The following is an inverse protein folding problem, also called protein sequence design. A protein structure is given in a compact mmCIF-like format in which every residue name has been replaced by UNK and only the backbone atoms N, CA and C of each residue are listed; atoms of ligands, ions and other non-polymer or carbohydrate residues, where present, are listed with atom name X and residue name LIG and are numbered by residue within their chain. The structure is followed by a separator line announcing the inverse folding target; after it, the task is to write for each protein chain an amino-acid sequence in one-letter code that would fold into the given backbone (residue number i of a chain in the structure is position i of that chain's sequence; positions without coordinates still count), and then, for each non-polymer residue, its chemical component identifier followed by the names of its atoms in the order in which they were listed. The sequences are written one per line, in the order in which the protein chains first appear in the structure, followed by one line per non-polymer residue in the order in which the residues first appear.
data_IF_159527741067
#
_entry.id   IF_159527741067
#
_cell.length_a   1.000
_cell.length_b   1.000
_cell.length_c   1.000
_cell.angle_alpha   90.00
_cell.angle_beta   90.00
_cell.angle_gamma   90.00
#
_symmetry.space_group_name_H-M   'P 1'
#
loop_
_entity.id
_entity.type
_entity.pdbx_description
1 polymer ?
#
# COMPACT_ATOMS: atom_id res chain seq x y z
N UNK A 1 -15.35 6.70 6.35
CA UNK A 1 -15.26 5.65 6.27
C UNK A 1 -13.97 4.91 5.77
N UNK A 2 -13.02 4.11 6.50
CA UNK A 2 -12.14 3.69 6.07
C UNK A 2 -12.09 2.85 4.32
N UNK A 3 -11.38 2.91 3.61
CA UNK A 3 -11.22 1.86 2.29
C UNK A 3 -9.57 1.93 2.33
N UNK A 4 -9.42 0.71 2.28
CA UNK A 4 -7.69 0.31 1.99
C UNK A 4 -7.39 -0.43 1.17
N UNK A 5 -6.52 0.41 0.43
CA UNK A 5 -5.85 -0.91 -0.94
C UNK A 5 -4.44 -1.46 -0.27
N UNK A 6 -4.82 -2.63 -0.01
CA UNK A 6 -3.60 -3.24 0.91
C UNK A 6 -3.00 -4.24 -0.70
N UNK A 7 -1.40 -4.31 -0.22
CA UNK A 7 -0.47 -4.81 -1.58
C UNK A 7 0.23 -5.78 -0.25
N UNK A 8 0.33 -7.16 -0.55
CA UNK A 8 0.76 -8.12 0.03
C UNK A 8 2.03 -8.67 -0.61
N UNK A 9 2.96 -8.99 0.11
CA UNK A 9 3.88 -9.22 -1.17
C UNK A 9 5.15 -10.50 -0.10
N UNK A 10 5.16 -11.14 -0.75
CA UNK A 10 5.99 -12.60 -0.22
C UNK A 10 7.25 -12.03 -0.56
N UNK A 11 8.51 -13.04 -0.10
CA UNK A 11 9.58 -13.15 -0.24
C UNK A 11 10.10 -13.83 -1.14
N UNK A 12 9.10 -14.50 -2.18
CA UNK A 12 9.38 -15.17 -3.50
C UNK A 12 9.30 -13.88 -4.16
N UNK A 13 8.40 -12.86 -4.12
CA UNK A 13 8.36 -12.01 -5.55
C UNK A 13 7.00 -11.48 -5.46
N UNK A 14 6.18 -12.31 -5.10
CA UNK A 14 5.22 -12.49 -5.62
C UNK A 14 3.82 -12.06 -4.90
N UNK A 15 2.92 -10.99 -5.18
CA UNK A 15 2.07 -9.92 -4.60
C UNK A 15 1.33 -9.92 -5.25
N UNK A 16 -0.07 -10.20 -4.05
CA UNK A 16 -1.56 -9.49 -4.12
C UNK A 16 -1.70 -8.14 -3.72
N UNK A 17 -2.92 -7.83 -4.59
CA UNK A 17 -3.64 -6.63 -3.72
C UNK A 17 -5.02 -7.18 -3.66
N UNK A 18 -5.60 -6.69 -2.68
CA UNK A 18 -6.65 -6.77 -2.19
C UNK A 18 -7.28 -5.66 -1.71
N UNK A 19 -8.73 -4.99 -1.53
CA UNK A 19 -9.12 -3.78 -0.92
C UNK A 19 -10.24 -4.22 -0.04
N UNK A 20 -10.00 -3.22 1.31
CA UNK A 20 -10.29 -3.82 2.34
C UNK A 20 -11.43 -2.69 3.13
N UNK A 21 -12.75 -2.65 2.84
CA UNK A 21 -13.95 -1.74 3.24
C UNK A 21 -14.23 -1.99 4.84
N UNK A 22 -14.32 -0.77 4.96
CA UNK A 22 -15.20 -0.82 6.49
C UNK A 22 -14.75 -1.62 7.63
N UNK A 23 -15.12 -2.57 7.58
CA UNK A 23 -15.06 -3.57 8.69
C UNK A 23 -13.68 -4.33 8.97
N UNK A 24 -13.43 -4.06 8.04
CA UNK A 24 -12.38 -5.27 7.46
C UNK A 24 -10.98 -4.19 7.31
N UNK A 25 -11.12 -3.00 7.31
CA UNK A 25 -10.16 -1.60 7.64
C UNK A 25 -9.84 -1.58 8.82
N UNK A 26 -10.91 -1.76 9.53
CA UNK A 26 -10.81 -1.14 11.44
C UNK A 26 -9.45 -1.37 12.25
N UNK A 27 -9.07 -2.75 11.93
CA UNK A 27 -8.11 -3.67 12.65
C UNK A 27 -6.75 -2.70 12.18
N UNK A 28 -6.62 -2.23 11.03
CA UNK A 28 -5.86 -1.31 10.73
C UNK A 28 -5.24 -0.29 10.76
N UNK A 29 -6.82 0.56 11.28
CA UNK A 29 -6.64 1.55 12.16
C UNK A 29 -5.32 1.92 12.96
N UNK A 30 -4.89 3.22 13.13
CA UNK A 30 -4.00 3.35 14.15
C UNK A 30 -2.68 2.36 14.41
N UNK A 31 -2.39 1.73 13.74
CA UNK A 31 -1.72 1.13 13.73
C UNK A 31 0.14 1.74 13.08
N UNK A 32 0.67 0.92 13.37
CA UNK A 32 2.26 2.07 13.26
C UNK A 32 2.99 1.46 11.72
N UNK A 33 3.87 1.73 11.15
CA UNK A 33 4.77 0.93 10.01
C UNK A 33 5.38 -0.02 10.97
N UNK A 34 5.59 -1.14 10.04
CA UNK A 34 6.54 -2.07 11.70
C UNK A 34 5.68 -2.71 12.81
N UNK A 35 4.29 -2.67 12.70
CA UNK A 35 3.90 -3.58 13.37
C UNK A 35 3.44 -4.37 13.08
N UNK A 36 2.73 -5.69 13.54
CA UNK A 36 2.53 -7.04 12.83
C UNK A 36 0.83 -7.47 12.78
N UNK A 37 0.58 -8.18 12.15
CA UNK A 37 -0.88 -8.50 11.88
C UNK A 37 -0.92 -9.87 11.85
N UNK A 38 -2.23 -10.41 12.14
CA UNK A 38 -2.99 -12.05 11.42
C UNK A 38 -3.17 -11.47 10.17
N UNK A 39 -2.52 -12.41 9.20
CA UNK A 39 -3.05 -12.59 7.34
C UNK A 39 -4.26 -12.94 7.32
N UNK A 40 -5.02 -13.62 8.73
CA UNK A 40 -6.83 -14.10 8.43
C UNK A 40 -7.31 -12.55 8.10
N UNK A 41 -6.81 -11.64 8.37
CA UNK A 41 -7.61 -10.53 7.52
C UNK A 41 -8.05 -10.46 6.20
N UNK A 42 -6.78 -10.88 5.50
CA UNK A 42 -6.94 -11.27 3.71
C UNK A 42 -7.43 -12.62 3.46
N UNK A 43 -7.26 -13.58 4.68
CA UNK A 43 -7.52 -14.75 3.94
C UNK A 43 -6.52 -15.48 3.59
N UNK A 44 -4.86 -14.91 4.27
CA UNK A 44 -4.25 -15.81 4.33
C UNK A 44 -3.54 -16.32 5.60
N UNK A 45 -2.47 -17.40 5.58
CA UNK A 45 -1.80 -17.82 6.75
C UNK A 45 -0.66 -17.04 7.00
N UNK A 46 -0.52 -16.98 8.46
CA UNK A 46 0.76 -16.45 8.75
C UNK A 46 0.73 -14.90 9.43
N UNK A 47 1.84 -14.33 9.49
CA UNK A 47 1.79 -12.82 9.94
C UNK A 47 1.66 -11.76 8.80
N UNK A 48 1.04 -10.85 8.66
CA UNK A 48 1.48 -10.09 7.87
C UNK A 48 2.12 -8.68 8.80
N UNK A 49 3.53 -8.21 8.13
CA UNK A 49 3.77 -6.55 8.48
C UNK A 49 3.76 -5.66 7.61
N UNK A 50 3.75 -4.15 8.28
CA UNK A 50 2.88 -3.39 7.47
C UNK A 50 4.80 -2.64 7.44
N UNK A 51 4.88 -2.29 6.17
CA UNK A 51 5.95 -1.76 5.44
C UNK A 51 6.01 -0.44 5.03
N UNK A 52 4.92 0.01 4.88
CA UNK A 52 4.81 1.49 4.26
C UNK A 52 3.49 1.57 3.09
N UNK A 53 3.12 2.72 3.13
CA UNK A 53 1.80 3.44 2.04
C UNK A 53 1.89 4.46 1.75
N UNK A 54 0.78 5.05 0.99
CA UNK A 54 -0.11 6.52 0.45
C UNK A 54 -0.83 6.64 1.07
N UNK A 55 -0.84 7.89 1.41
CA UNK A 55 -2.43 8.49 0.97
C UNK A 55 -3.37 8.72 -0.17
N UNK A 56 -4.35 8.74 0.14
CA UNK A 56 -5.31 9.14 -1.09
C UNK A 56 -4.79 10.09 -2.46
N UNK A 57 -3.87 11.23 -1.80
CA UNK A 57 -2.96 12.16 -2.51
C UNK A 57 -2.01 11.74 -3.24
N UNK A 58 -1.19 10.46 -2.70
CA UNK A 58 -0.03 9.90 -3.06
C UNK A 58 1.15 10.56 -2.20
N UNK A 59 0.54 11.07 -0.78
CA UNK A 59 1.82 11.13 -0.04
C UNK A 59 2.34 10.07 0.72
N UNK A 60 3.48 10.13 0.91
CA UNK A 60 4.15 8.43 1.23
C UNK A 60 4.30 8.46 3.11
N UNK A 61 3.73 7.51 2.85
CA UNK A 61 3.94 7.27 5.08
C UNK A 61 5.92 6.76 4.64
N UNK A 62 6.28 7.56 6.37
CA UNK A 62 7.26 7.36 6.71
C UNK A 62 7.38 6.60 7.97
N UNK A 63 8.01 5.69 8.15
CA UNK A 63 8.70 5.22 9.63
C UNK A 63 8.94 6.03 10.82
N UNK A 64 10.28 6.88 10.19
CA UNK A 64 10.52 8.11 11.19
C UNK A 64 9.55 9.11 11.75
N UNK A 65 8.38 9.42 11.28
CA UNK A 65 7.83 10.42 11.50
C UNK A 65 6.88 9.98 12.42
N UNK A 66 6.76 10.28 13.31
CA UNK A 66 5.69 10.50 13.71
C UNK A 66 4.02 10.87 14.25
N UNK A 67 3.40 9.84 13.90
CA UNK A 67 1.83 10.62 13.97
C UNK A 67 1.04 9.86 12.59
N UNK A 68 0.03 10.80 11.94
CA UNK A 68 -0.87 10.34 11.22
C UNK A 68 -0.96 11.48 10.48
N UNK A 69 -0.19 12.89 10.50
CA UNK A 69 -0.66 13.91 9.63
C UNK A 69 0.43 14.64 9.07
N UNK A 70 0.15 14.92 8.02
CA UNK A 70 1.20 15.38 6.54
C UNK A 70 2.04 16.72 7.30
N UNK A 71 3.09 16.36 6.77
CA UNK A 71 4.46 17.61 7.74
C UNK A 71 5.03 17.17 6.35
N UNK A 72 5.93 18.91 6.78
CA UNK A 72 7.18 19.05 5.47
C UNK A 72 8.08 19.01 6.33
N UNK A 73 8.89 18.07 5.76
CA UNK A 73 10.16 17.85 6.69
C UNK A 73 11.03 18.14 5.49
N UNK A 74 12.25 18.38 6.18
CA UNK A 74 13.99 18.14 5.07
C UNK A 74 14.52 16.81 5.06
N UNK A 75 14.36 16.38 3.71
CA UNK A 75 14.75 15.12 3.57
C UNK A 75 15.93 14.59 2.79
N UNK A 76 17.03 13.88 3.17
CA UNK A 76 17.96 13.68 2.26
C UNK A 76 17.72 12.42 1.25
N UNK A 77 18.42 11.76 0.18
CA UNK A 77 18.25 10.84 -0.18
C UNK A 77 17.17 9.12 0.53
N UNK A 78 16.15 8.86 0.85
CA UNK A 78 15.54 7.72 1.25
C UNK A 78 14.10 7.67 0.84
N UNK A 79 13.08 7.10 1.47
CA UNK A 79 11.56 6.92 1.37
C UNK A 79 11.11 8.72 1.05
N UNK A 80 10.13 8.58 0.35
CA UNK A 80 9.80 10.15 -0.60
C UNK A 80 10.78 10.70 -1.41
N UNK A 81 12.24 10.46 -1.44
CA UNK A 81 12.86 11.41 -1.66
C UNK A 81 14.46 10.28 -2.48
N UNK A 82 13.65 9.98 -4.06
CA UNK A 82 14.88 9.27 -4.61
C UNK A 82 15.34 9.88 -5.45
N UNK A 83 15.08 10.81 -5.99
CA UNK A 83 16.33 11.68 -7.28
C UNK A 83 17.24 12.71 -6.32
N UNK A 84 17.32 12.95 -5.00
CA UNK A 84 17.95 13.53 -4.17
C UNK A 84 19.86 12.71 -4.67
N UNK A 85 20.96 13.57 -5.06
CA UNK A 85 22.13 13.07 -4.86
C UNK A 85 22.80 13.16 -3.77
N UNK A 86 24.02 12.59 -3.15
CA UNK A 86 24.25 12.61 -1.85
C UNK A 86 24.68 14.06 -1.51
N UNK A 87 24.30 14.65 -0.03
CA UNK A 87 23.94 15.41 0.04
C UNK A 87 23.55 16.59 -0.17
N UNK A 88 22.40 16.35 -1.22
CA UNK A 88 21.38 17.12 -1.35
C UNK A 88 19.91 16.89 -0.45
N UNK A 89 19.73 18.16 -0.08
CA UNK A 89 18.48 17.97 0.90
C UNK A 89 17.57 18.57 0.55
N UNK A 90 16.47 18.01 0.35
CA UNK A 90 14.76 18.96 -0.16
C UNK A 90 13.48 18.92 1.21
N UNK A 91 12.88 20.04 0.93
CA UNK A 91 11.56 19.93 1.93
C UNK A 91 10.57 18.98 1.24
N UNK A 92 10.01 18.03 1.65
CA UNK A 92 8.47 17.39 0.79
C UNK A 92 7.75 16.73 1.86
N UNK A 93 6.79 16.76 1.70
CA UNK A 93 5.16 16.73 2.37
C UNK A 93 5.82 14.73 2.29
N UNK A 94 5.50 14.73 3.78
CA UNK A 94 5.17 13.53 3.98
C UNK A 94 4.46 13.08 4.90
N UNK A 95 3.69 11.94 5.12
CA UNK A 95 2.90 11.75 6.01
C UNK A 95 3.65 10.71 7.30
N UNK A 96 2.58 10.75 8.26
CA UNK A 96 3.65 9.99 9.25
C UNK A 96 3.50 8.65 9.29
N UNK A 97 3.79 7.82 10.39
CA UNK A 97 4.02 6.67 10.50
C UNK A 97 2.78 5.83 10.87
N UNK A 98 1.74 6.39 11.26
CA UNK A 98 -0.11 5.55 11.74
C UNK A 98 -0.25 5.85 10.74
N UNK A 99 -0.95 5.09 10.44
CA UNK A 99 -2.09 4.67 9.73
C UNK A 99 -3.54 5.19 10.18
N UNK A 100 -3.98 6.14 9.48
CA UNK A 100 -5.33 6.92 9.40
C UNK A 100 -6.37 6.65 8.61
N UNK A 101 -7.63 6.95 8.86
CA UNK A 101 -8.40 6.72 7.49
C UNK A 101 -8.27 7.92 5.97
N UNK A 102 -7.43 8.69 6.45
CA UNK A 102 -6.99 8.83 4.85
C UNK A 102 -5.72 8.57 4.15
N UNK A 103 -5.21 7.76 4.78
CA UNK A 103 -4.19 6.42 4.01
C UNK A 103 -5.29 5.50 2.88
N UNK A 104 -4.75 5.02 2.04
CA UNK A 104 -5.25 4.40 0.93
C UNK A 104 -4.66 3.35 0.54
N UNK A 105 -3.29 3.25 0.40
CA UNK A 105 -2.86 2.34 -0.17
C UNK A 105 -1.51 1.76 1.44
N UNK A 106 -1.96 0.79 1.45
CA UNK A 106 -1.18 -0.46 2.65
C UNK A 106 -0.17 -0.83 2.14
N UNK A 107 1.23 -1.15 1.85
CA UNK A 107 2.30 -2.14 1.67
C UNK A 107 2.52 -2.96 2.77
N UNK A 108 2.12 -4.51 2.79
CA UNK A 108 2.93 -5.59 3.73
C UNK A 108 3.57 -6.22 2.92
N UNK A 109 4.01 -7.18 4.22
CA UNK A 109 5.20 -8.42 3.57
C UNK A 109 4.67 -9.68 4.67
N UNK A 110 4.29 -10.79 4.03
CA UNK A 110 4.00 -12.20 4.61
C UNK A 110 5.27 -12.68 4.86
N UNK A 111 4.74 -13.31 6.79
CA UNK A 111 5.89 -14.02 6.56
C UNK A 111 5.16 -15.53 6.69
N UNK A 112 5.49 -16.19 4.92
CA UNK A 112 4.82 -16.79 5.01
C UNK A 112 4.45 -17.59 3.13
N UNK A 113 3.89 -17.96 2.99
CA UNK A 113 4.07 -18.49 1.30
C UNK A 113 2.32 -17.80 0.77
N UNK A 114 2.52 -16.72 0.29
CA UNK A 114 0.74 -16.36 -0.72
C UNK A 114 0.37 -17.40 -1.25
N UNK A 115 -0.74 -17.92 -1.06
CA UNK A 115 -1.65 -18.49 -1.86
C UNK A 115 -2.31 -17.45 -2.44
N UNK A 116 -2.07 -17.40 -3.72
CA UNK A 116 -2.69 -17.08 -4.87
C UNK A 116 -3.94 -17.83 -5.07
N UNK A 117 -5.32 -17.38 -4.37
CA UNK A 117 -6.61 -18.34 -5.08
C UNK A 117 -6.54 -17.87 -6.58
N UNK A 118 -6.40 -18.56 -7.81
CA UNK A 118 -6.54 -18.04 -9.00
C UNK A 118 -8.13 -17.57 -8.81
N UNK A 119 -7.79 -16.38 -8.99
CA UNK A 119 -9.66 -16.02 -9.19
C UNK A 119 -9.27 -14.85 -9.84
N UNK A 120 -9.05 -14.95 -11.23
CA UNK A 120 -9.32 -14.32 -11.92
C UNK A 120 -10.11 -13.23 -12.53
N UNK A 121 -10.08 -12.42 -12.78
CA UNK A 121 -10.50 -11.85 -12.51
C UNK A 121 -10.88 -11.43 -13.89
N UNK A 122 -11.80 -10.63 -14.04
CA UNK A 122 -12.67 -10.19 -14.24
C UNK A 122 -11.93 -8.57 -15.24
N UNK A 123 -11.07 -8.59 -14.96
CA UNK A 123 -10.62 -7.51 -15.65
C UNK A 123 -10.57 -7.41 -17.24
N UNK A 124 -9.46 -8.81 -17.35
CA UNK A 124 -9.23 -8.96 -18.33
C UNK A 124 -10.06 -8.59 -19.68
N UNK A 125 -11.42 -8.98 -19.43
CA UNK A 125 -12.55 -8.90 -20.32
C UNK A 125 -12.64 -7.41 -20.48
N UNK A 126 -12.32 -5.96 -19.86
CA UNK A 126 -12.31 -4.80 -20.52
C UNK A 126 -11.69 -4.83 -21.38
N UNK A 127 -10.28 -5.06 -21.24
CA UNK A 127 -10.12 -5.30 -22.63
C UNK A 127 -10.15 -5.56 -23.77
N UNK A 128 -10.32 -6.70 -23.99
CA UNK A 128 -11.27 -6.94 -25.51
C UNK A 128 -12.11 -5.82 -25.97
N UNK A 129 -13.06 -5.71 -25.07
CA UNK A 129 -13.84 -4.58 -25.69
C UNK A 129 -13.43 -3.36 -26.30
N UNK A 130 -12.06 -3.33 -26.16
CA UNK A 130 -11.07 -1.83 -26.49
C UNK A 130 -10.67 -2.19 -27.64
N UNK A 131 -11.08 -3.54 -27.65
CA UNK A 131 -9.44 -4.07 -29.00
C UNK A 131 -10.84 -4.20 -30.29
N UNK A 132 -12.29 -4.54 -30.22
CA UNK A 132 -12.92 -4.81 -30.90
C UNK A 132 -13.49 -3.42 -31.67
N UNK A 133 -13.29 -2.59 -31.54
CA UNK A 133 -13.68 -1.14 -32.41
C UNK A 133 -13.18 -1.30 -33.51
N UNK A 134 -13.47 -1.42 -34.08
CA UNK A 134 -13.37 -1.73 -35.34
C UNK A 134 -13.58 -0.95 -36.25
N UNK A 135 -13.70 -0.61 -37.10
CA UNK A 135 -13.16 -0.89 -37.70
C UNK A 135 -14.21 -0.28 -38.08
N UNK A 136 -14.29 -0.62 -38.93
CA UNK A 136 -14.62 -0.11 -40.00
C UNK A 136 -14.61 0.01 -40.51
N UNK A 137 -14.61 0.17 -40.68
CA UNK A 137 -14.41 0.49 -41.71
C UNK A 137 -14.48 0.74 -42.99
#
# INVERSE_FOLDING_TARGET
MATFKLTISDKKGKSITRELKEKDANPLLGLQIGNELDAAIVGQAGKIRITGGSDKSGVPLRGDIHGGARKYILLSKGVGLHDAEKGQRFRKLIRGNTITEEAYQINCSLDGELKIDEAPPAPTEEKKEAVDKPKKA
#
